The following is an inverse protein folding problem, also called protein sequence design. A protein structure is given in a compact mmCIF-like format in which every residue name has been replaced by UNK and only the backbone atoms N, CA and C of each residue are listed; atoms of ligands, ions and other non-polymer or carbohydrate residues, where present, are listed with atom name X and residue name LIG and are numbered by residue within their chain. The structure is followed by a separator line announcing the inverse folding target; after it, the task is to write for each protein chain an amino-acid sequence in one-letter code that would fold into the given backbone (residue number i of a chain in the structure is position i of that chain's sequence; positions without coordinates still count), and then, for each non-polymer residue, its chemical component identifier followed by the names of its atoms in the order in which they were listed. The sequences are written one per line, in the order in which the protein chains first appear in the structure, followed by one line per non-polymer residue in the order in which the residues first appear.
data_IF_984977288532
#
_entry.id   IF_984977288532
#
_cell.length_a   1.000
_cell.length_b   1.000
_cell.length_c   1.000
_cell.angle_alpha   90.00
_cell.angle_beta   90.00
_cell.angle_gamma   90.00
#
_symmetry.space_group_name_H-M   'P 1'
#
loop_
_entity.id
_entity.type
_entity.pdbx_description
1 polymer ?
#
# COMPACT_ATOMS: atom_id res chain seq x y z
N UNK A 1 -28.39 19.87 7.15
CA UNK A 1 -29.51 19.30 5.90
C UNK A 1 -28.85 20.14 4.59
N UNK A 2 -27.87 18.80 4.24
CA UNK A 2 -27.58 19.52 2.55
C UNK A 2 -28.27 19.00 1.78
N UNK A 3 -29.61 19.59 1.09
CA UNK A 3 -30.03 18.82 -0.19
C UNK A 3 -28.79 19.20 -1.53
N UNK A 4 -28.65 17.75 -1.65
CA UNK A 4 -28.03 17.80 -2.97
C UNK A 4 -28.97 16.88 -3.97
N UNK A 5 -29.93 18.42 -4.63
CA UNK A 5 -30.42 18.10 -5.31
C UNK A 5 -30.10 17.28 -6.69
N UNK A 6 -30.72 16.34 -7.01
CA UNK A 6 -30.12 15.72 -8.16
C UNK A 6 -30.67 16.92 -9.19
N UNK A 7 -29.65 17.15 -10.08
CA UNK A 7 -30.28 17.99 -11.36
C UNK A 7 -30.62 16.52 -12.40
N UNK A 8 -31.68 15.87 -12.44
CA UNK A 8 -31.96 15.05 -13.57
C UNK A 8 -32.19 15.64 -14.95
N UNK A 9 -31.03 15.80 -15.23
CA UNK A 9 -31.13 16.08 -16.95
C UNK A 9 -31.86 15.18 -18.01
N UNK A 10 -32.78 15.43 -18.61
CA UNK A 10 -33.77 14.32 -18.72
C UNK A 10 -32.71 14.15 -20.76
N UNK A 11 -32.11 13.13 -20.80
CA UNK A 11 -31.29 13.54 -21.59
C UNK A 11 -32.00 13.48 -23.14
N UNK A 12 -32.70 14.04 -24.02
CA UNK A 12 -33.31 13.44 -25.31
C UNK A 12 -32.42 12.88 -26.14
N UNK A 13 -32.65 11.26 -26.51
CA UNK A 13 -31.71 11.01 -27.51
C UNK A 13 -32.45 10.91 -28.58
N UNK A 14 -31.91 11.09 -30.21
CA UNK A 14 -32.82 11.07 -31.39
C UNK A 14 -32.63 9.39 -31.65
N UNK A 15 -33.58 8.63 -32.19
CA UNK A 15 -33.55 7.48 -32.71
C UNK A 15 -32.58 6.52 -32.98
N UNK A 16 -31.66 7.12 -32.93
CA UNK A 16 -30.07 6.48 -33.83
C UNK A 16 -29.37 6.39 -31.96
N UNK A 17 -30.08 6.59 -31.31
CA UNK A 17 -28.89 6.59 -29.80
C UNK A 17 -28.05 7.67 -29.69
N UNK A 18 -27.94 8.72 -30.70
CA UNK A 18 -27.22 10.29 -30.89
C UNK A 18 -28.03 11.15 -29.70
N UNK A 19 -27.28 12.32 -29.19
CA UNK A 19 -27.64 13.50 -28.71
C UNK A 19 -28.87 14.22 -29.16
N UNK A 20 -29.92 15.05 -28.83
CA UNK A 20 -30.05 15.67 -29.77
C UNK A 20 -29.56 17.12 -29.79
N UNK A 21 -29.74 17.77 -31.10
CA UNK A 21 -29.31 19.16 -31.01
C UNK A 21 -29.91 20.00 -30.31
N UNK A 22 -28.96 20.81 -29.84
CA UNK A 22 -29.38 21.79 -28.80
C UNK A 22 -28.46 20.82 -26.96
N UNK A 23 -28.47 19.77 -26.25
CA UNK A 23 -27.88 18.97 -25.51
C UNK A 23 -26.78 17.87 -26.23
N UNK A 24 -25.67 18.17 -26.20
CA UNK A 24 -23.89 17.74 -26.70
C UNK A 24 -23.79 17.09 -25.82
N UNK A 25 -24.57 16.85 -24.68
CA UNK A 25 -24.02 15.28 -23.70
C UNK A 25 -23.14 16.88 -22.71
N UNK A 26 -22.93 15.79 -21.65
CA UNK A 26 -21.22 16.11 -20.96
C UNK A 26 -20.20 16.34 -21.73
N UNK A 27 -19.24 17.39 -21.16
CA UNK A 27 -17.86 17.77 -22.58
C UNK A 27 -16.88 16.48 -22.17
N UNK A 28 -16.41 15.92 -22.79
CA UNK A 28 -15.02 15.27 -22.92
C UNK A 28 -14.38 15.60 -21.75
N UNK A 29 -14.09 14.66 -20.84
CA UNK A 29 -13.08 14.63 -19.62
C UNK A 29 -13.56 15.52 -18.86
N UNK A 30 -15.03 16.15 -18.88
CA UNK A 30 -15.29 16.96 -17.53
C UNK A 30 -15.44 16.14 -16.16
N UNK A 31 -16.07 14.80 -16.14
CA UNK A 31 -16.53 13.69 -15.23
C UNK A 31 -15.25 14.22 -14.03
N UNK A 32 -14.06 13.84 -14.72
CA UNK A 32 -13.06 13.74 -13.60
C UNK A 32 -12.35 15.37 -13.70
N UNK A 33 -12.76 16.35 -14.19
CA UNK A 33 -11.74 17.42 -14.10
C UNK A 33 -12.06 18.35 -12.80
N UNK A 34 -13.33 18.58 -12.37
CA UNK A 34 -13.25 19.04 -10.66
C UNK A 34 -12.91 18.42 -9.92
N UNK A 35 -12.90 16.77 -9.78
CA UNK A 35 -12.12 15.90 -8.83
C UNK A 35 -10.52 16.36 -8.96
N UNK A 36 -10.40 16.08 -9.94
CA UNK A 36 -8.68 16.34 -10.43
C UNK A 36 -8.10 17.54 -9.51
N UNK A 37 -8.97 18.61 -9.69
CA UNK A 37 -8.73 20.16 -9.25
C UNK A 37 -8.55 19.77 -7.78
N UNK A 38 -9.92 19.29 -7.20
CA UNK A 38 -9.65 18.99 -5.49
C UNK A 38 -8.56 18.56 -5.21
N UNK A 39 -8.32 17.15 -5.46
CA UNK A 39 -7.05 16.34 -5.25
C UNK A 39 -5.95 17.09 -5.31
N UNK A 40 -5.58 18.07 -6.69
CA UNK A 40 -4.40 18.83 -6.74
C UNK A 40 -4.00 19.74 -5.61
N UNK A 41 -5.42 20.90 -5.49
CA UNK A 41 -5.55 21.65 -4.51
C UNK A 41 -4.69 20.54 -2.94
N UNK A 42 -5.16 19.46 -2.62
CA UNK A 42 -4.94 18.92 -1.66
C UNK A 42 -3.60 18.80 -1.57
N UNK A 43 -3.20 17.81 -2.26
CA UNK A 43 -2.01 17.96 -2.85
C UNK A 43 -1.12 18.86 -2.78
N UNK A 44 -1.49 20.12 -2.58
CA UNK A 44 -0.38 21.49 -2.74
C UNK A 44 -0.77 22.23 -1.25
N UNK A 45 -1.79 21.45 -0.13
CA UNK A 45 -1.86 22.02 1.18
C UNK A 45 -1.07 21.35 1.79
N UNK A 46 0.51 20.30 1.44
CA UNK A 46 1.12 20.20 2.29
C UNK A 46 1.97 20.66 3.15
N UNK A 47 2.45 21.69 2.87
CA UNK A 47 3.27 22.75 3.60
C UNK A 47 2.60 23.64 4.90
N UNK A 48 1.25 23.90 4.45
CA UNK A 48 0.09 24.95 5.46
C UNK A 48 -0.50 23.75 6.52
N UNK A 49 -0.58 22.07 5.99
CA UNK A 49 -0.91 21.05 6.70
C UNK A 49 0.31 20.79 8.18
N UNK A 50 1.44 20.70 7.38
CA UNK A 50 2.71 20.66 8.33
C UNK A 50 2.41 21.97 9.32
N UNK A 51 2.55 23.39 8.61
CA UNK A 51 2.23 23.99 9.91
C UNK A 51 1.63 24.10 10.32
N UNK A 52 -0.11 23.73 10.49
CA UNK A 52 -1.01 23.51 11.23
C UNK A 52 -0.64 22.50 12.53
N UNK A 53 -0.08 21.55 11.82
CA UNK A 53 0.23 19.96 12.62
C UNK A 53 1.38 21.02 14.06
N UNK A 54 2.32 21.55 13.35
CA UNK A 54 3.25 21.80 14.08
C UNK A 54 2.93 22.67 15.47
N UNK A 55 1.73 24.19 14.94
CA UNK A 55 1.35 24.81 15.72
C UNK A 55 0.31 23.79 16.60
N UNK A 56 -0.69 22.70 16.29
CA UNK A 56 -1.38 22.14 17.25
C UNK A 56 -0.57 21.17 18.44
N UNK A 57 0.82 20.82 17.70
CA UNK A 57 1.71 20.24 18.90
C UNK A 57 2.03 21.23 19.57
N UNK A 58 2.78 22.20 19.15
CA UNK A 58 2.80 23.43 20.41
C UNK A 58 2.11 23.62 21.25
N UNK A 59 0.56 23.59 20.62
CA UNK A 59 -0.56 23.50 21.53
C UNK A 59 -0.90 22.96 22.63
N UNK A 60 0.02 21.73 22.27
CA UNK A 60 -0.59 20.32 23.30
C UNK A 60 -1.61 19.60 22.91
N UNK A 61 -2.03 19.78 21.65
CA UNK A 61 -3.26 18.71 21.26
C UNK A 61 -2.84 17.28 20.81
N UNK A 62 -3.64 16.42 21.75
CA UNK A 62 -3.50 15.56 21.82
C UNK A 62 -3.90 14.64 20.55
N UNK A 63 -4.59 14.90 19.66
CA UNK A 63 -4.91 14.26 18.71
C UNK A 63 -3.67 14.44 17.95
N UNK A 64 -2.55 15.66 17.92
CA UNK A 64 -1.32 16.00 17.35
C UNK A 64 -0.38 15.65 17.65
N UNK A 65 -0.35 15.16 18.72
CA UNK A 65 0.61 14.57 19.83
C UNK A 65 0.48 13.01 19.23
N UNK A 66 -0.70 12.23 19.51
CA UNK A 66 -0.88 10.87 19.11
C UNK A 66 -0.19 10.70 17.44
N UNK A 67 -0.60 11.39 16.76
CA UNK A 67 -0.74 11.29 15.14
C UNK A 67 0.82 11.21 14.93
N UNK A 68 1.80 12.28 15.85
CA UNK A 68 3.07 12.65 15.50
C UNK A 68 3.91 10.93 15.55
N UNK A 69 3.40 10.78 17.11
CA UNK A 69 3.87 9.00 17.85
C UNK A 69 3.63 8.40 16.80
N UNK A 70 2.55 8.09 16.81
CA UNK A 70 2.07 6.51 15.71
C UNK A 70 3.21 6.16 14.29
N UNK A 71 3.81 7.86 13.93
CA UNK A 71 4.68 7.71 12.72
C UNK A 71 5.78 7.54 12.96
N UNK A 72 6.38 8.05 14.33
CA UNK A 72 7.93 7.95 14.80
C UNK A 72 8.00 6.85 15.53
N UNK A 73 7.02 6.66 16.70
CA UNK A 73 7.49 5.14 16.90
C UNK A 73 7.53 3.94 15.55
N UNK A 74 8.20 2.92 16.14
CA UNK A 74 8.02 1.42 15.28
C UNK A 74 6.67 1.04 16.15
N UNK A 75 6.22 0.54 14.67
CA UNK A 75 4.58 0.05 15.12
C UNK A 75 4.37 -1.25 15.26
N UNK A 76 5.64 -2.09 15.64
CA UNK A 76 5.79 -3.62 16.12
C UNK A 76 6.31 -3.50 17.50
N UNK A 77 6.31 -4.43 18.17
CA UNK A 77 7.19 -5.12 19.15
C UNK A 77 7.95 -5.75 18.77
N UNK A 78 8.77 -6.02 19.46
CA UNK A 78 9.99 -7.25 19.01
C UNK A 78 9.25 -8.63 19.06
N UNK A 79 8.85 -9.56 18.39
CA UNK A 79 8.77 -10.93 18.23
C UNK A 79 9.80 -11.94 18.84
N UNK A 80 10.02 -12.78 19.41
CA UNK A 80 10.45 -13.64 19.49
C UNK A 80 10.45 -14.76 19.31
N UNK A 81 11.21 -15.48 17.98
CA UNK A 81 10.66 -16.62 17.17
C UNK A 81 11.49 -17.57 17.53
N UNK A 82 10.66 -19.13 18.30
CA UNK A 82 11.00 -20.39 18.63
C UNK A 82 12.15 -20.68 17.49
N UNK A 83 11.60 -20.23 16.44
CA UNK A 83 11.98 -21.34 15.10
C UNK A 83 11.61 -20.43 14.29
N UNK A 84 12.20 -20.84 12.91
CA UNK A 84 12.29 -20.14 11.45
C UNK A 84 11.10 -20.54 10.37
N UNK A 85 10.54 -21.41 10.89
CA UNK A 85 9.50 -22.86 9.72
C UNK A 85 8.44 -21.85 9.62
N UNK A 86 7.44 -22.59 8.72
CA UNK A 86 6.40 -21.59 8.52
C UNK A 86 4.85 -22.39 9.24
N UNK A 87 5.48 -23.40 9.70
CA UNK A 87 4.56 -24.40 10.73
C UNK A 87 4.43 -23.59 12.02
N UNK A 88 6.31 -23.42 12.52
CA UNK A 88 6.25 -22.43 13.82
C UNK A 88 5.21 -21.44 13.64
N UNK A 89 5.55 -20.45 12.82
CA UNK A 89 4.78 -19.20 12.90
C UNK A 89 3.53 -19.33 12.86
N UNK A 90 2.90 -20.86 12.10
CA UNK A 90 1.32 -20.73 12.17
C UNK A 90 0.93 -21.26 13.49
N UNK A 91 1.42 -21.54 14.11
CA UNK A 91 1.76 -22.68 15.55
C UNK A 91 1.57 -21.10 16.57
N UNK A 92 2.59 -20.17 16.49
CA UNK A 92 2.18 -18.90 17.27
C UNK A 92 0.96 -17.80 17.13
N UNK A 93 0.84 -18.09 15.78
CA UNK A 93 -0.31 -17.35 15.79
C UNK A 93 -1.64 -17.96 15.89
N UNK A 94 -1.69 -19.17 15.82
CA UNK A 94 -3.27 -19.76 16.44
C UNK A 94 -3.07 -19.56 17.89
N UNK A 95 -1.73 -19.61 18.31
CA UNK A 95 -1.46 -19.51 20.52
C UNK A 95 -2.07 -18.20 20.60
N UNK A 96 -2.35 -17.27 19.54
CA UNK A 96 -2.18 -15.93 19.80
C UNK A 96 -1.04 -14.92 20.33
N UNK A 97 0.28 -15.78 20.08
CA UNK A 97 1.32 -14.96 20.81
C UNK A 97 1.96 -14.32 19.45
N UNK A 98 1.70 -13.86 18.40
CA UNK A 98 1.46 -13.27 17.58
C UNK A 98 0.42 -13.03 16.46
N UNK A 99 0.12 -11.44 16.28
CA UNK A 99 -0.60 -11.24 15.49
C UNK A 99 -0.71 -11.49 13.95
N UNK A 100 -2.06 -11.14 13.15
CA UNK A 100 -2.03 -11.80 11.65
C UNK A 100 -1.16 -11.08 10.92
N UNK A 101 -1.17 -9.61 11.48
CA UNK A 101 -0.30 -8.51 10.73
C UNK A 101 1.41 -8.84 10.71
N UNK A 102 1.63 -9.52 12.21
CA UNK A 102 3.34 -9.88 12.40
C UNK A 102 3.20 -11.26 11.86
N UNK A 103 2.69 -12.29 11.75
CA UNK A 103 2.90 -13.01 11.23
C UNK A 103 3.13 -13.16 9.65
N UNK A 104 2.44 -12.32 9.04
CA UNK A 104 2.71 -11.90 7.41
C UNK A 104 3.87 -11.35 7.44
N UNK A 105 4.20 -10.55 8.11
CA UNK A 105 5.94 -9.52 7.73
C UNK A 105 6.43 -10.55 7.90
N UNK A 106 6.76 -11.58 8.65
CA UNK A 106 7.24 -12.48 9.24
C UNK A 106 7.74 -13.40 8.24
N UNK A 107 6.52 -13.68 7.13
CA UNK A 107 6.54 -14.92 6.49
C UNK A 107 6.91 -14.38 5.00
N UNK A 108 7.06 -12.87 5.02
CA UNK A 108 7.40 -12.31 4.01
C UNK A 108 8.81 -12.11 4.27
N UNK A 109 9.40 -12.07 5.24
CA UNK A 109 11.00 -11.95 5.64
C UNK A 109 11.37 -13.49 5.56
N UNK A 110 10.48 -14.44 5.86
CA UNK A 110 11.73 -15.96 5.70
C UNK A 110 11.11 -16.10 4.26
N UNK A 111 10.13 -15.60 3.68
CA UNK A 111 10.25 -16.50 1.77
C UNK A 111 11.61 -15.44 1.19
N UNK A 112 12.14 -14.34 1.83
CA UNK A 112 13.01 -13.50 0.91
C UNK A 112 14.34 -14.56 1.31
N UNK A 113 14.58 -14.68 2.70
CA UNK A 113 15.56 -15.56 2.86
C UNK A 113 16.05 -16.52 2.47
N UNK A 114 14.77 -17.82 2.04
CA UNK A 114 15.28 -19.20 1.92
C UNK A 114 15.13 -18.99 -0.12
N UNK A 115 14.46 -17.79 -0.33
CA UNK A 115 15.51 -17.41 -2.04
C UNK A 115 16.21 -17.10 -2.43
N UNK A 116 17.09 -16.17 -1.18
CA UNK A 116 18.19 -15.85 -1.14
C UNK A 116 19.18 -17.51 -1.24
N UNK A 117 18.73 -18.66 -0.21
CA UNK A 117 19.42 -19.27 0.32
C UNK A 117 19.37 -20.45 -0.90
N UNK A 118 18.44 -20.41 -2.01
CA UNK A 118 18.02 -21.51 -3.01
C UNK A 118 18.59 -21.59 -4.17
N UNK A 119 19.07 -19.72 -4.29
CA UNK A 119 20.16 -19.16 -5.75
C UNK A 119 21.13 -19.68 -5.15
N UNK A 120 21.90 -19.54 -4.28
CA UNK A 120 23.11 -19.73 -3.31
C UNK A 120 23.45 -21.22 -3.61
N UNK A 121 22.42 -21.93 -3.54
CA UNK A 121 22.64 -23.27 -3.93
C UNK A 121 22.71 -23.85 -4.76
N UNK A 122 22.01 -23.16 -5.92
CA UNK A 122 21.91 -23.22 -7.77
C UNK A 122 23.03 -23.06 -7.99
N UNK A 123 23.68 -21.94 -7.55
CA UNK A 123 24.74 -21.55 -8.49
C UNK A 123 26.33 -22.47 -7.61
N UNK A 124 25.94 -22.99 -6.77
CA UNK A 124 27.35 -23.98 -5.69
C UNK A 124 27.06 -25.59 -6.90
N UNK A 125 25.79 -25.32 -7.36
CA UNK A 125 25.49 -26.68 -7.57
C UNK A 125 25.94 -26.31 -9.46
N UNK A 126 25.41 -25.43 -10.00
CA UNK A 126 26.41 -25.21 -11.04
C UNK A 126 27.98 -25.04 -10.99
N UNK A 127 28.34 -24.40 -10.58
CA UNK A 127 30.08 -24.16 -10.13
C UNK A 127 30.67 -25.76 -10.37
N UNK A 128 30.06 -26.49 -9.25
CA UNK A 128 30.44 -28.42 -9.30
C UNK A 128 30.52 -28.65 -10.86
N UNK A 129 29.11 -28.69 -11.44
CA UNK A 129 28.69 -29.09 -12.50
C UNK A 129 29.88 -28.59 -14.07
N UNK A 130 29.88 -27.30 -13.93
CA UNK A 130 30.84 -26.96 -14.80
C UNK A 130 32.74 -27.35 -14.48
N UNK A 131 33.03 -27.24 -13.52
CA UNK A 131 33.85 -27.96 -12.70
C UNK A 131 34.05 -29.56 -13.36
N UNK A 132 32.66 -30.42 -13.34
CA UNK A 132 32.77 -31.76 -13.77
C UNK A 132 32.88 -31.65 -14.84
N UNK A 133 32.41 -30.47 -15.58
CA UNK A 133 32.75 -30.46 -17.40
C UNK A 133 33.56 -30.23 -18.16
N UNK A 134 34.25 -29.07 -17.06
CA UNK A 134 35.87 -28.54 -17.49
C UNK A 134 37.08 -29.68 -17.36
N UNK A 135 36.86 -30.89 -16.60
CA UNK A 135 38.19 -31.55 -16.42
C UNK A 135 38.82 -30.85 -15.33
N UNK A 136 38.49 -30.09 -14.62
CA UNK A 136 39.60 -29.48 -13.74
C UNK A 136 39.15 -30.77 -12.04
N UNK A 137 38.59 -31.42 -12.16
CA UNK A 137 39.03 -32.96 -11.00
C UNK A 137 39.50 -33.96 -11.09
N UNK A 138 41.03 -33.05 -10.21
CA UNK A 138 41.92 -33.83 -9.68
C UNK A 138 42.65 -33.54 -8.37
#
# INVERSE_FOLDING_TARGET
MNDNSRISTVVTHLPNGKFAPGNPGRPRGSKNRVSNTALQSVKSMSDDAINQLKSKLASGDWQAICFVLERILPRGRVVELDGVTPEEVMAQMIDGEISTVEAKDIAVALKSLTEISEIGEINNRLKLLEAMLTGDVR
#
